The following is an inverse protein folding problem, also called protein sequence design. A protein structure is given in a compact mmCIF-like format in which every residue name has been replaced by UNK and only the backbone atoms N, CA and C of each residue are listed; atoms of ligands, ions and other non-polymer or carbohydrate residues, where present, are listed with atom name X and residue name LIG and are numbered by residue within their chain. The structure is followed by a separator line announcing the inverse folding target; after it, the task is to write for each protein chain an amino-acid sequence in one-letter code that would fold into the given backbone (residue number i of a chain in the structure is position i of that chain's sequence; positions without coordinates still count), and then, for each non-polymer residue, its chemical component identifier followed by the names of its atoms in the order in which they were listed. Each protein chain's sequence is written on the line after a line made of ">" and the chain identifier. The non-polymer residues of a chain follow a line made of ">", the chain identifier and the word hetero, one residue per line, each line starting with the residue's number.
data_IF_228128189828
#
_entry.id   IF_228128189828
#
_cell.length_a   1.000
_cell.length_b   1.000
_cell.length_c   1.000
_cell.angle_alpha   90.00
_cell.angle_beta   90.00
_cell.angle_gamma   90.00
#
_symmetry.space_group_name_H-M   'P 1'
#
loop_
_entity.id
_entity.type
_entity.pdbx_description
1 polymer ?
#
# COMPACT_ATOMS: atom_id res chain seq x y z
N UNK A 1 -0.47 32.96 -2.03
CA UNK A 1 -0.97 31.44 -1.12
C UNK A 1 -2.74 31.33 -2.13
N UNK A 2 -3.53 32.08 -2.41
CA UNK A 2 -5.02 31.47 -2.83
C UNK A 2 -4.68 30.89 -4.23
N UNK A 3 -3.51 31.23 -5.06
CA UNK A 3 -3.48 30.68 -6.43
C UNK A 3 -2.97 29.20 -6.89
N UNK A 4 -1.94 28.62 -5.27
CA UNK A 4 -1.54 27.62 -4.95
C UNK A 4 -2.59 26.99 -4.58
N UNK A 5 -3.17 27.28 -3.51
CA UNK A 5 -4.49 26.67 -2.94
C UNK A 5 -5.48 25.72 -3.94
N UNK A 6 -5.92 27.34 -4.49
CA UNK A 6 -6.97 26.62 -5.49
C UNK A 6 -6.04 25.69 -6.70
N UNK A 7 -4.64 25.64 -7.42
CA UNK A 7 -4.10 24.84 -7.95
C UNK A 7 -4.46 23.27 -7.54
N UNK A 8 -3.74 23.25 -5.84
CA UNK A 8 -4.32 22.06 -5.57
C UNK A 8 -5.66 21.14 -5.44
N UNK A 9 -6.63 22.10 -5.31
CA UNK A 9 -7.82 21.67 -5.49
C UNK A 9 -8.30 20.77 -6.53
N UNK A 10 -7.94 21.65 -7.73
CA UNK A 10 -7.78 21.17 -8.95
C UNK A 10 -7.36 19.99 -9.33
N UNK A 11 -5.99 19.62 -8.86
CA UNK A 11 -4.89 18.72 -9.28
C UNK A 11 -6.00 17.18 -9.37
N UNK A 12 -5.27 16.90 -10.48
CA UNK A 12 -6.31 15.48 -10.54
C UNK A 12 -5.77 14.44 -9.81
N UNK A 13 -6.36 13.40 -9.55
CA UNK A 13 -6.63 12.09 -9.20
C UNK A 13 -7.60 11.61 -9.00
N UNK A 14 -7.35 10.14 -9.32
CA UNK A 14 -8.59 9.01 -9.47
C UNK A 14 -8.99 8.21 -8.47
N UNK A 15 -10.03 8.43 -7.49
CA UNK A 15 -10.09 7.67 -6.26
C UNK A 15 -11.02 6.59 -7.11
N UNK A 16 -11.36 5.17 -6.66
CA UNK A 16 -11.67 4.66 -6.68
C UNK A 16 -13.36 4.68 -5.13
N UNK A 17 -12.89 4.69 -4.38
CA UNK A 17 -13.54 4.49 -2.86
C UNK A 17 -13.04 4.98 -2.12
N UNK A 18 -13.54 5.42 -0.60
CA UNK A 18 -13.57 6.12 0.86
C UNK A 18 -14.26 5.51 1.51
N UNK A 19 -13.18 5.04 2.74
CA UNK A 19 -14.46 4.20 3.80
C UNK A 19 -13.57 4.52 4.89
N UNK A 20 -14.13 4.33 5.94
CA UNK A 20 -13.72 4.38 7.39
C UNK A 20 -13.65 3.19 7.89
N UNK A 21 -12.90 2.47 8.15
CA UNK A 21 -12.27 1.39 8.73
C UNK A 21 -11.17 0.81 9.74
N UNK A 22 -10.78 -0.07 10.46
CA UNK A 22 -9.74 -0.32 11.06
C UNK A 22 -8.56 -0.78 10.58
N UNK A 23 -7.85 -0.10 10.47
CA UNK A 23 -6.17 -0.61 9.91
C UNK A 23 -6.37 -2.13 9.79
N UNK A 24 -6.12 -3.19 8.83
CA UNK A 24 -5.93 -4.22 9.13
C UNK A 24 -4.93 -4.73 9.02
N UNK A 25 -3.60 -4.19 8.39
CA UNK A 25 -2.16 -4.93 8.44
C UNK A 25 -1.17 -4.17 8.84
N UNK A 26 -0.09 -4.62 8.96
CA UNK A 26 1.54 -3.74 9.11
C UNK A 26 1.08 -3.44 10.60
N UNK A 27 1.78 -2.33 10.25
CA UNK A 27 2.59 -1.22 12.13
C UNK A 27 1.00 -0.72 12.87
N UNK A 28 0.24 0.17 11.49
CA UNK A 28 -0.92 0.36 12.21
C UNK A 28 -2.08 -0.73 12.47
N UNK A 29 -1.93 -2.16 12.27
CA UNK A 29 -2.70 -2.42 12.88
C UNK A 29 -3.70 -2.10 14.02
N UNK A 30 -5.14 -2.19 14.38
CA UNK A 30 -5.88 -1.56 14.94
C UNK A 30 -6.48 -0.35 15.03
N UNK A 31 -5.85 0.35 14.03
CA UNK A 31 -5.99 1.98 14.36
C UNK A 31 -7.33 2.53 13.52
N UNK A 32 -8.21 2.93 13.83
CA UNK A 32 -9.59 3.61 13.11
C UNK A 32 -8.66 4.62 11.79
N UNK A 33 -9.12 4.40 10.84
CA UNK A 33 -8.56 4.72 9.71
C UNK A 33 -9.40 4.98 8.45
N UNK A 34 -9.22 6.51 7.96
CA UNK A 34 -9.97 6.80 6.45
C UNK A 34 -9.06 6.11 5.65
N UNK A 35 -9.71 5.48 5.08
CA UNK A 35 -8.86 5.04 3.51
C UNK A 35 -9.40 5.24 2.18
N UNK A 36 -8.37 6.03 1.33
CA UNK A 36 -8.26 6.56 0.32
C UNK A 36 -7.95 5.49 -0.86
N UNK A 37 -8.85 4.86 -1.34
CA UNK A 37 -8.54 4.16 -2.44
C UNK A 37 -8.51 4.23 -3.93
N UNK A 38 -7.18 4.52 -4.76
CA UNK A 38 -7.22 5.10 -5.87
C UNK A 38 -7.18 3.95 -6.80
N UNK A 39 -7.57 4.71 -8.16
CA UNK A 39 -8.10 3.68 -9.11
C UNK A 39 -6.19 3.67 -10.21
N UNK A 40 -5.95 1.78 -10.70
CA UNK A 40 -5.26 1.89 -11.16
C UNK A 40 -3.88 0.97 -11.01
N UNK A 41 -3.46 0.23 -11.58
CA UNK A 41 -1.84 -0.63 -11.09
C UNK A 41 -0.88 -0.68 -12.75
N UNK A 42 -0.23 -0.90 -12.03
CA UNK A 42 1.35 -1.40 -12.88
C UNK A 42 1.35 -2.71 -13.17
N UNK A 43 1.09 -3.32 -11.82
CA UNK A 43 1.17 -4.90 -11.83
C UNK A 43 -0.36 -5.77 -12.05
N UNK A 44 -0.48 -6.96 -12.18
CA UNK A 44 -1.28 -7.62 -12.18
C UNK A 44 -0.93 -9.13 -11.62
N UNK A 45 -0.94 -9.15 -10.19
CA UNK A 45 -0.88 -9.89 -9.56
C UNK A 45 -1.99 -11.33 -9.20
N UNK A 46 -1.51 -12.84 -9.74
CA UNK A 46 -2.26 -14.13 -9.65
C UNK A 46 -1.61 -15.00 -9.39
N UNK A 47 -2.23 -15.50 -7.94
CA UNK A 47 -1.57 -16.21 -7.12
C UNK A 47 -2.31 -17.39 -7.32
N UNK A 48 -1.82 -18.18 -6.28
CA UNK A 48 -2.47 -20.55 -6.29
C UNK A 48 -3.63 -20.16 -6.37
N UNK A 49 -4.06 -21.30 -7.65
CA UNK A 49 -5.45 -21.60 -7.57
C UNK A 49 -6.55 -20.34 -7.97
N UNK A 50 -5.47 -19.54 -8.56
CA UNK A 50 -6.56 -18.71 -9.60
C UNK A 50 -7.42 -17.18 -8.67
N UNK A 51 -6.60 -17.11 -7.41
CA UNK A 51 -6.95 -16.04 -6.60
C UNK A 51 -6.17 -14.87 -7.23
N UNK A 52 -6.94 -13.95 -7.63
CA UNK A 52 -6.11 -12.49 -8.59
C UNK A 52 -5.87 -11.57 -6.89
N UNK A 53 -5.50 -10.28 -7.12
CA UNK A 53 -5.14 -9.28 -6.52
C UNK A 53 -7.27 -8.89 -5.87
N UNK A 54 -6.80 -9.09 -4.40
CA UNK A 54 -7.70 -8.47 -3.56
C UNK A 54 -8.52 -7.33 -3.86
N UNK A 55 -7.49 -6.41 -4.59
CA UNK A 55 -8.37 -5.15 -4.85
C UNK A 55 -8.55 -5.21 -6.75
N UNK A 56 -9.21 -6.13 -6.95
CA UNK A 56 -8.94 -6.24 -8.59
C UNK A 56 -9.74 -5.49 -9.72
N UNK A 57 -10.81 -4.69 -8.93
CA UNK A 57 -11.56 -3.69 -8.86
C UNK A 57 -10.93 -2.53 -9.07
N UNK A 58 -9.71 -1.75 -9.01
CA UNK A 58 -9.28 -1.08 -8.95
C UNK A 58 -7.66 -1.39 -9.76
N UNK A 59 -7.42 -2.62 -10.19
CA UNK A 59 -6.38 -2.98 -10.73
C UNK A 59 -6.41 -3.76 -11.89
N UNK A 60 -7.06 -5.12 -12.10
CA UNK A 60 -7.09 -5.79 -12.85
C UNK A 60 -8.35 -5.46 -14.17
N UNK A 61 -9.49 -4.94 -13.88
CA UNK A 61 -10.52 -4.52 -14.67
C UNK A 61 -11.15 -3.16 -13.77
N UNK A 62 -10.14 -1.82 -13.66
CA UNK A 62 -10.58 -0.97 -12.67
C UNK A 62 -12.02 -0.44 -13.32
N UNK A 63 -12.77 -0.61 -12.09
CA UNK A 63 -14.23 0.44 -12.30
C UNK A 63 -14.01 1.81 -12.02
N UNK A 64 -14.59 2.87 -13.04
CA UNK A 64 -14.64 3.75 -13.25
C UNK A 64 -14.39 4.63 -11.93
N UNK A 65 -13.47 5.51 -11.49
CA UNK A 65 -12.98 6.54 -10.54
C UNK A 65 -14.50 6.95 -10.38
N UNK A 66 -14.96 7.40 -8.84
CA UNK A 66 -15.60 8.05 -8.13
C UNK A 66 -15.04 9.32 -8.19
N UNK A 67 -14.32 9.78 -7.79
CA UNK A 67 -13.79 11.27 -7.40
C UNK A 67 -12.47 11.27 -8.08
N UNK A 68 -12.41 12.72 -8.93
CA UNK A 68 -11.58 12.83 -10.40
C UNK A 68 -10.27 14.11 -9.76
N UNK A 69 -10.85 14.98 -8.83
CA UNK A 69 -10.06 15.94 -7.92
C UNK A 69 -9.74 15.91 -6.66
N UNK A 70 -8.80 16.59 -6.23
CA UNK A 70 -8.33 16.66 -4.81
C UNK A 70 -9.77 16.97 -3.68
N UNK A 71 -10.44 18.10 -3.81
CA UNK A 71 -11.32 18.88 -3.73
C UNK A 71 -12.00 18.00 -3.73
N UNK A 72 -12.78 16.97 -4.77
CA UNK A 72 -13.92 16.01 -4.63
C UNK A 72 -13.59 14.90 -3.15
N UNK A 73 -12.15 13.98 -3.30
CA UNK A 73 -11.70 13.33 -2.51
C UNK A 73 -12.10 14.24 -0.76
N UNK A 74 -11.27 15.41 -0.78
CA UNK A 74 -11.21 15.98 0.28
C UNK A 74 -12.83 16.16 0.96
N UNK A 75 -14.03 16.49 0.18
CA UNK A 75 -15.26 16.63 0.74
C UNK A 75 -16.11 15.29 0.76
N UNK A 76 -15.57 14.44 0.39
CA UNK A 76 -15.62 12.95 0.57
C UNK A 76 -15.30 12.64 2.41
N UNK A 77 -13.82 12.80 2.32
CA UNK A 77 -13.07 12.81 3.51
C UNK A 77 -13.98 13.48 4.78
N UNK A 78 -14.62 14.70 4.62
CA UNK A 78 -14.88 15.47 5.47
C UNK A 78 -16.10 14.91 5.79
N UNK A 79 -17.57 14.25 4.92
CA UNK A 79 -18.32 13.85 4.95
C UNK A 79 -17.85 12.02 5.64
N UNK A 80 -16.89 11.77 5.71
CA UNK A 80 -16.81 10.21 6.48
C UNK A 80 -15.97 10.35 7.62
N UNK A 81 -15.60 11.61 7.93
CA UNK A 81 -15.18 12.01 9.43
C UNK A 81 -16.19 12.89 10.02
N UNK A 82 -15.34 14.05 9.62
CA UNK A 82 -16.14 15.39 10.88
C UNK A 82 -17.75 15.22 10.50
N UNK A 83 -18.20 15.21 9.79
CA UNK A 83 -20.21 15.07 9.82
C UNK A 83 -20.42 13.79 10.07
N UNK A 84 -19.38 12.76 9.99
CA UNK A 84 -19.78 11.37 11.05
C UNK A 84 -19.39 11.28 12.33
N UNK A 85 -18.93 12.43 12.79
CA UNK A 85 -18.52 12.82 14.28
C UNK A 85 -17.50 11.55 14.42
N UNK A 86 -16.63 11.29 13.79
CA UNK A 86 -15.64 10.33 14.01
C UNK A 86 -14.14 10.89 14.38
N UNK A 87 -13.72 10.11 15.29
CA UNK A 87 -11.95 10.60 15.88
C UNK A 87 -11.13 9.75 14.91
N UNK A 88 -10.81 10.57 13.73
CA UNK A 88 -10.06 9.92 12.85
C UNK A 88 -8.64 10.40 12.77
N UNK A 89 -7.72 9.62 12.75
CA UNK A 89 -6.03 10.56 13.41
C UNK A 89 -5.13 10.04 11.79
N UNK A 90 -5.59 8.60 11.32
CA UNK A 90 -4.93 7.85 10.60
C UNK A 90 -5.72 7.82 8.82
N UNK A 91 -4.81 8.46 8.05
CA UNK A 91 -5.29 8.09 6.67
C UNK A 91 -4.43 7.12 5.82
N UNK A 92 -5.17 6.54 5.30
CA UNK A 92 -4.26 5.10 4.27
C UNK A 92 -4.52 5.89 2.74
N UNK A 93 -3.93 6.00 2.63
CA UNK A 93 -3.82 6.04 0.78
C UNK A 93 -3.12 4.82 -0.01
N UNK A 94 -3.92 4.23 -0.41
CA UNK A 94 -3.89 2.46 -1.49
C UNK A 94 -4.58 2.51 -2.35
N UNK A 95 -4.78 1.47 -2.98
CA UNK A 95 -5.71 1.13 -3.76
C UNK A 95 -4.96 0.01 -4.92
N UNK A 96 -4.89 0.38 -6.16
CA UNK A 96 -4.36 -0.62 -7.13
C UNK A 96 -2.68 -0.21 -6.81
N UNK A 97 -2.41 1.27 -7.24
CA UNK A 97 -0.92 1.54 -7.13
C UNK A 97 -0.59 3.12 -6.69
N UNK A 98 -0.63 3.38 -5.64
CA UNK A 98 -0.93 5.04 -5.40
C UNK A 98 0.03 5.86 -5.95
N UNK A 99 1.39 5.70 -6.31
CA UNK A 99 3.16 5.98 -6.52
C UNK A 99 2.40 6.09 -8.15
N UNK A 100 1.12 6.14 -8.55
CA UNK A 100 1.35 6.24 -10.11
C UNK A 100 0.85 7.84 -10.10
N UNK A 101 0.24 8.06 -9.24
CA UNK A 101 -0.48 9.53 -8.87
C UNK A 101 0.04 10.57 -8.18
N UNK A 102 1.24 10.72 -8.24
CA UNK A 102 2.22 11.36 -6.77
C UNK A 102 1.67 12.86 -6.83
N UNK A 103 1.51 13.43 -7.64
CA UNK A 103 0.83 15.04 -7.66
C UNK A 103 -0.50 15.03 -7.42
N UNK A 104 -1.27 14.57 -7.14
CA UNK A 104 -2.67 14.45 -6.75
C UNK A 104 -2.63 14.13 -5.39
N UNK A 105 -2.04 12.72 -4.69
CA UNK A 105 -1.51 12.61 -3.53
C UNK A 105 -0.69 13.68 -2.79
N UNK A 106 0.38 14.54 -3.36
CA UNK A 106 0.91 15.55 -3.02
C UNK A 106 0.26 16.43 -2.12
N UNK A 107 -0.72 17.17 -2.99
CA UNK A 107 -1.86 18.06 -2.66
C UNK A 107 -2.54 17.55 -2.09
N UNK A 108 -3.68 16.41 -2.24
CA UNK A 108 -4.37 15.62 -0.97
C UNK A 108 -3.68 15.76 0.14
N UNK A 109 -2.67 15.13 0.45
CA UNK A 109 -1.79 15.09 1.82
C UNK A 109 -1.53 16.76 2.69
N UNK A 110 -1.05 17.62 1.55
CA UNK A 110 -0.33 19.03 1.87
C UNK A 110 -1.95 19.49 2.68
N UNK A 111 -3.18 19.28 1.59
CA UNK A 111 -4.43 19.83 2.30
C UNK A 111 -5.00 19.38 3.66
N UNK A 112 -4.79 17.82 3.54
CA UNK A 112 -5.18 17.34 5.14
C UNK A 112 -4.68 17.75 5.78
N UNK A 113 -2.92 17.39 6.26
CA UNK A 113 -2.19 18.08 7.14
C UNK A 113 -2.07 19.58 7.91
N UNK A 114 -2.30 20.53 6.54
CA UNK A 114 -2.26 22.07 6.68
C UNK A 114 -3.89 22.66 7.43
N UNK A 115 -4.83 21.63 6.94
CA UNK A 115 -6.29 21.63 7.11
C UNK A 115 -7.03 20.90 7.89
N UNK A 116 -6.10 20.05 9.30
CA UNK A 116 -6.91 18.98 9.60
C UNK A 116 -8.77 19.30 10.38
N UNK A 117 -8.62 20.57 11.08
CA UNK A 117 -9.89 20.77 11.53
C UNK A 117 -10.99 21.01 10.49
N UNK A 118 -10.57 21.35 9.09
CA UNK A 118 -11.56 21.37 8.38
C UNK A 118 -12.51 19.98 8.00
N UNK A 119 -11.31 18.91 7.69
CA UNK A 119 -11.57 17.76 6.73
C UNK A 119 -11.87 16.35 7.98
N UNK A 120 -10.89 16.77 9.14
CA UNK A 120 -11.13 15.77 10.15
C UNK A 120 -12.18 15.87 10.97
N UNK A 121 -12.31 17.39 11.48
CA UNK A 121 -12.90 18.24 13.09
C UNK A 121 -12.03 17.83 14.28
N UNK A 122 -11.15 17.88 13.56
CA UNK A 122 -9.90 18.30 15.05
C UNK A 122 -8.40 18.89 14.70
N UNK A 123 -8.04 19.74 15.75
CA UNK A 123 -6.65 19.81 15.09
C UNK A 123 -5.65 19.00 15.08
N UNK A 124 -5.77 17.86 15.56
CA UNK A 124 -4.54 16.83 15.21
C UNK A 124 -3.91 16.43 13.90
N UNK A 125 -3.08 16.60 13.70
CA UNK A 125 -2.17 16.46 12.10
C UNK A 125 -2.59 14.91 12.12
N UNK A 126 -2.70 14.26 11.18
CA UNK A 126 -3.14 13.17 10.94
C UNK A 126 -1.64 12.10 10.44
N UNK A 127 -1.80 11.06 10.86
CA UNK A 127 -0.55 10.04 10.06
C UNK A 127 -1.02 9.94 8.92
N UNK A 128 0.31 9.84 8.05
CA UNK A 128 -0.55 9.55 6.66
C UNK A 128 0.58 8.26 6.66
N UNK A 129 -0.41 7.09 5.53
CA UNK A 129 0.31 5.66 5.17
C UNK A 129 0.21 5.80 4.06
N UNK A 130 1.31 5.22 3.04
CA UNK A 130 1.15 5.59 1.69
C UNK A 130 1.36 3.69 1.02
N UNK A 131 0.38 2.79 0.99
CA UNK A 131 0.32 1.21 0.77
C UNK A 131 0.46 0.83 -0.80
N UNK A 132 2.35 0.52 -1.18
CA UNK A 132 2.66 0.81 -2.45
C UNK A 132 3.04 -0.62 -2.65
N UNK A 133 2.94 -1.09 -4.01
CA UNK A 133 3.73 -2.19 -4.68
C UNK A 133 5.36 -1.92 -4.55
N UNK A 134 6.06 -0.52 -4.04
CA UNK A 134 7.05 -0.36 -4.45
C UNK A 134 8.14 -0.22 -5.70
N UNK A 135 7.29 -0.41 -6.63
CA UNK A 135 7.52 -0.29 -7.74
C UNK A 135 7.84 1.16 -8.30
N UNK A 136 7.43 2.01 -8.31
CA UNK A 136 7.18 3.72 -8.93
C UNK A 136 8.53 4.36 -8.27
N UNK A 137 9.27 4.92 -8.61
CA UNK A 137 10.59 5.51 -7.94
C UNK A 137 9.36 7.02 -7.55
N UNK A 138 10.02 7.45 -6.34
CA UNK A 138 9.08 8.31 -5.45
C UNK A 138 10.16 9.93 -6.22
N UNK A 139 9.02 10.45 -7.20
CA UNK A 139 9.97 11.77 -8.05
C UNK A 139 9.28 13.04 -7.43
N UNK A 140 8.23 12.98 -6.72
CA UNK A 140 7.53 14.46 -6.59
C UNK A 140 7.56 14.55 -4.89
N UNK A 141 6.68 13.59 -4.52
CA UNK A 141 6.71 13.74 -2.89
C UNK A 141 7.98 14.46 -2.13
N UNK A 142 9.16 14.21 -2.60
CA UNK A 142 10.39 14.08 -1.85
C UNK A 142 11.57 15.15 -2.57
N UNK A 143 11.21 16.17 -3.40
CA UNK A 143 12.35 16.73 -3.80
C UNK A 143 11.97 18.24 -3.73
N UNK A 144 11.29 18.32 -1.91
CA UNK A 144 11.40 19.57 -2.01
C UNK A 144 11.63 19.16 -0.08
N UNK A 145 12.20 19.78 0.34
CA UNK A 145 12.69 19.79 2.36
C UNK A 145 11.52 19.64 2.66
N UNK A 146 10.19 20.95 2.29
CA UNK A 146 9.08 20.64 3.08
C UNK A 146 8.14 19.50 3.35
N UNK A 147 8.18 18.70 2.16
CA UNK A 147 7.34 17.79 1.90
C UNK A 147 7.75 16.67 2.94
N UNK A 148 9.16 16.28 3.27
CA UNK A 148 9.78 15.37 4.77
C UNK A 148 8.73 14.54 6.10
N UNK A 149 7.54 15.68 6.16
CA UNK A 149 7.12 15.83 6.91
C UNK A 149 5.84 14.92 7.00
N UNK A 150 5.23 15.01 5.76
CA UNK A 150 4.28 14.47 4.89
C UNK A 150 3.43 13.17 5.11
N UNK A 151 4.61 12.16 4.76
CA UNK A 151 4.00 10.71 4.76
C UNK A 151 5.12 10.75 6.00
N UNK A 152 4.20 9.53 6.97
CA UNK A 152 4.52 8.71 8.53
C UNK A 152 4.90 7.67 8.57
N UNK A 153 4.30 6.79 7.29
CA UNK A 153 4.68 5.46 6.86
C UNK A 153 4.67 4.99 5.19
N UNK A 154 5.96 4.53 5.19
CA UNK A 154 5.61 3.67 3.47
C UNK A 154 5.51 2.50 4.07
N UNK A 155 3.99 1.76 3.44
CA UNK A 155 3.84 0.40 3.60
C UNK A 155 4.55 -0.03 2.27
N UNK A 156 5.23 -0.41 1.71
CA UNK A 156 5.70 -1.34 0.81
C UNK A 156 5.59 -2.80 1.13
N UNK A 157 4.80 -3.13 0.14
CA UNK A 157 4.57 -4.65 -0.44
C UNK A 157 5.05 -5.11 -1.69
N UNK A 158 6.45 -5.55 -1.69
CA UNK A 158 6.76 -6.02 -2.89
C UNK A 158 6.34 -6.92 -3.09
N UNK A 159 6.14 -7.69 -4.56
CA UNK A 159 5.56 -8.88 -5.11
C UNK A 159 6.66 -10.22 -5.24
N UNK A 160 6.37 -11.15 -4.98
CA UNK A 160 7.36 -12.36 -4.72
C UNK A 160 6.96 -12.82 -6.16
N UNK A 161 7.59 -14.45 -6.23
CA UNK A 161 6.97 -14.66 -7.83
C UNK A 161 6.13 -15.67 -7.49
N UNK A 162 5.48 -15.79 -6.33
CA UNK A 162 3.99 -16.38 -6.55
C UNK A 162 2.90 -15.50 -6.59
N UNK A 163 3.43 -14.26 -7.08
CA UNK A 163 1.98 -13.12 -7.47
C UNK A 163 2.26 -13.49 -9.33
N UNK A 164 2.81 -15.04 -9.78
CA UNK A 164 3.16 -14.77 -11.48
C UNK A 164 1.86 -16.26 -11.82
N UNK A 165 1.42 -16.24 -11.47
CA UNK A 165 0.63 -18.18 -11.21
C UNK A 165 -0.17 -17.82 -12.21
N UNK A 166 -0.38 -17.04 -13.67
CA UNK A 166 -1.12 -16.77 -14.55
C UNK A 166 -1.63 -17.73 -15.48
N UNK A 167 -1.22 -18.98 -15.14
CA UNK A 167 -1.30 -19.99 -15.87
C UNK A 167 -2.70 -20.72 -15.08
N UNK A 168 -2.89 -20.67 -14.18
CA UNK A 168 -4.06 -20.55 -13.11
C UNK A 168 -5.31 -19.83 -13.55
N UNK A 169 -5.18 -19.08 -14.36
CA UNK A 169 -6.35 -17.89 -14.79
C UNK A 169 -5.84 -18.07 -16.58
N UNK A 170 -5.43 -18.77 -17.20
CA UNK A 170 -5.61 -18.55 -18.64
C UNK A 170 -6.74 -19.03 -19.48
N UNK A 171 -7.24 -20.17 -19.21
CA UNK A 171 -8.79 -20.09 -19.78
C UNK A 171 -10.02 -19.79 -18.75
N UNK A 172 -9.56 -18.56 -17.44
CA UNK A 172 -10.40 -17.41 -17.22
C UNK A 172 -10.84 -16.58 -18.23
N UNK A 173 -11.85 -16.29 -18.72
CA UNK A 173 -12.79 -15.33 -19.76
C UNK A 173 -12.63 -13.92 -19.00
N UNK A 174 -12.60 -14.06 -17.51
CA UNK A 174 -12.63 -12.73 -16.97
C UNK A 174 -11.11 -12.39 -16.21
N UNK A 175 -10.49 -13.70 -15.82
CA UNK A 175 -9.18 -13.20 -15.07
C UNK A 175 -7.97 -12.97 -15.85
N UNK A 176 -8.50 -13.82 -17.08
CA UNK A 176 -7.12 -14.24 -17.84
C UNK A 176 -6.14 -13.07 -18.24
N UNK A 177 -4.83 -12.90 -17.71
CA UNK A 177 -4.20 -11.74 -18.11
C UNK A 177 -3.31 -11.75 -19.74
N UNK A 178 -3.38 -10.46 -20.07
CA UNK A 178 -2.56 -10.65 -22.09
C UNK A 178 -1.03 -10.78 -21.04
N UNK A 179 -0.85 -11.61 -22.47
CA UNK A 179 1.09 -12.21 -22.23
C UNK A 179 2.06 -10.57 -21.96
N UNK A 180 1.45 -9.47 -22.68
CA UNK A 180 2.46 -8.09 -22.45
C UNK A 180 2.22 -7.68 -21.18
N UNK A 181 0.67 -8.01 -20.07
CA UNK A 181 0.82 -7.68 -19.51
C UNK A 181 1.64 -8.29 -17.75
N UNK A 182 1.73 -9.68 -18.03
CA UNK A 182 2.62 -10.76 -17.72
C UNK A 182 4.10 -10.46 -17.75
N UNK A 183 4.49 -9.97 -18.94
CA UNK A 183 5.96 -9.55 -18.96
C UNK A 183 6.09 -8.65 -18.33
N UNK A 184 5.31 -7.88 -18.38
CA UNK A 184 5.73 -6.55 -17.62
C UNK A 184 5.67 -6.63 -16.04
N UNK A 185 4.36 -7.32 -15.61
CA UNK A 185 4.24 -7.80 -14.56
C UNK A 185 5.94 -8.36 -13.93
N UNK A 186 6.78 -9.47 -15.11
CA UNK A 186 7.37 -10.40 -14.17
C UNK A 186 8.48 -8.95 -14.27
N UNK A 187 8.97 -8.09 -15.02
CA UNK A 187 10.11 -7.26 -15.01
C UNK A 187 10.20 -5.89 -14.22
N UNK A 188 8.75 -5.46 -13.87
CA UNK A 188 8.43 -4.40 -13.25
C UNK A 188 8.45 -4.62 -11.80
N UNK A 189 7.74 -5.65 -10.96
CA UNK A 189 7.83 -6.39 -9.97
C UNK A 189 8.68 -6.10 -9.12
N UNK A 190 10.17 -6.24 -9.05
CA UNK A 190 11.48 -5.54 -8.50
C UNK A 190 12.17 -4.54 -8.99
N UNK A 191 11.89 -3.53 -7.85
CA UNK A 191 12.69 -2.16 -8.35
C UNK A 191 13.06 -1.73 -6.98
N UNK A 192 14.51 -2.12 -7.01
CA UNK A 192 15.11 -1.74 -5.68
C UNK A 192 15.74 -0.25 -6.02
N UNK A 193 15.52 0.66 -7.08
CA UNK A 193 15.78 2.12 -7.01
C UNK A 193 14.95 2.70 -6.57
N UNK A 194 13.30 2.26 -6.77
CA UNK A 194 12.17 2.74 -6.12
C UNK A 194 12.01 2.92 -4.75
N UNK A 195 12.93 1.60 -3.83
CA UNK A 195 12.42 1.10 -2.97
C UNK A 195 13.34 2.46 -1.96
N UNK A 196 14.60 2.04 -2.57
CA UNK A 196 15.75 3.07 -1.60
C UNK A 196 14.91 4.40 -1.70
N UNK A 197 14.43 5.11 -2.63
CA UNK A 197 13.89 6.40 -2.81
C UNK A 197 13.10 6.62 -2.13
N UNK A 198 12.29 5.70 -1.35
CA UNK A 198 11.27 5.77 -0.29
C UNK A 198 11.64 5.82 1.46
N UNK A 199 13.07 4.52 1.42
CA UNK A 199 13.47 4.65 2.35
C UNK A 199 14.27 6.06 2.63
N UNK A 200 14.80 5.98 2.02
CA UNK A 200 16.35 7.61 1.82
C UNK A 200 15.51 8.67 2.20
N UNK A 201 13.85 9.21 2.40
CA UNK A 201 13.24 10.31 2.74
C UNK A 201 12.90 10.46 4.25
N UNK A 202 13.86 9.84 5.09
CA UNK A 202 14.18 9.71 6.32
C UNK A 202 12.09 9.53 7.02
N UNK A 203 11.47 8.84 6.34
CA UNK A 203 10.10 8.49 7.22
C UNK A 203 10.05 7.11 7.53
N UNK A 204 9.61 6.68 8.53
CA UNK A 204 9.54 5.25 8.69
C UNK A 204 8.86 4.55 7.69
N UNK A 205 9.43 2.99 7.41
CA UNK A 205 8.75 2.25 6.24
C UNK A 205 8.32 0.60 6.90
N UNK A 206 7.78 0.16 6.07
CA UNK A 206 7.80 -1.14 6.64
C UNK A 206 7.82 -2.16 5.52
N UNK A 207 8.60 -3.20 4.87
CA UNK A 207 8.40 -4.14 3.79
C UNK A 207 7.47 -5.34 4.60
N UNK A 208 6.19 -4.70 3.78
CA UNK A 208 5.02 -6.30 4.34
C UNK A 208 5.05 -7.56 2.95
N UNK A 209 5.39 -8.51 3.16
CA UNK A 209 5.88 -9.74 2.18
C UNK A 209 4.76 -10.69 2.55
N UNK A 210 3.90 -11.46 1.23
CA UNK A 210 3.04 -12.36 1.94
C UNK A 210 3.11 -13.72 1.55
N UNK A 211 3.23 -14.05 2.60
CA UNK A 211 3.44 -16.00 2.69
C UNK A 211 2.14 -16.78 2.37
N UNK A 212 2.65 -17.23 0.99
CA UNK A 212 1.58 -18.33 0.32
C UNK A 212 2.02 -19.75 0.90
N UNK A 213 3.34 -19.97 1.14
CA UNK A 213 3.96 -21.58 1.26
C UNK A 213 5.63 -20.54 1.58
N UNK A 214 6.13 -22.36 1.74
CA UNK A 214 7.55 -22.30 2.38
C UNK A 214 8.28 -21.54 1.50
N UNK A 215 7.94 -21.80 -0.09
CA UNK A 215 9.43 -21.41 -1.01
C UNK A 215 9.65 -19.97 -0.61
N UNK A 216 8.63 -19.47 -0.59
CA UNK A 216 8.71 -17.64 -0.31
C UNK A 216 9.90 -17.13 0.60
N UNK A 217 9.94 -17.72 1.61
CA UNK A 217 11.12 -17.55 2.92
C UNK A 217 12.33 -17.36 2.04
N UNK A 218 12.52 -18.46 1.27
CA UNK A 218 14.29 -18.10 0.81
C UNK A 218 14.18 -17.23 -0.49
N UNK A 219 12.96 -17.02 -1.11
CA UNK A 219 12.67 -15.60 -2.12
C UNK A 219 12.82 -14.48 -1.50
N UNK A 220 11.96 -14.30 -0.10
CA UNK A 220 11.96 -13.02 0.43
C UNK A 220 13.59 -12.81 1.31
N UNK A 221 14.37 -13.87 1.65
CA UNK A 221 15.54 -13.38 2.02
C UNK A 221 16.41 -12.98 0.88
N UNK A 222 16.33 -13.50 -0.60
CA UNK A 222 17.36 -13.09 -1.79
C UNK A 222 16.84 -11.71 -2.06
N UNK A 223 15.55 -11.63 -1.77
CA UNK A 223 14.96 -10.18 -2.36
C UNK A 223 15.44 -9.52 -1.43
N UNK A 224 15.95 -9.28 0.19
CA UNK A 224 16.31 -8.68 0.92
C UNK A 224 18.03 -8.44 0.73
N UNK A 225 18.71 -9.37 0.53
CA UNK A 225 19.74 -9.47 0.16
C UNK A 225 20.03 -8.58 -0.94
N UNK A 226 19.04 -8.88 -2.23
CA UNK A 226 19.51 -8.01 -3.38
C UNK A 226 19.27 -6.34 -3.05
N UNK A 227 18.37 -6.05 -1.97
CA UNK A 227 17.76 -4.57 -1.86
C UNK A 227 19.16 -3.90 -0.99
N UNK A 228 19.37 -4.61 0.24
CA UNK A 228 20.93 -4.65 1.32
C UNK A 228 22.39 -4.96 -0.03
N UNK A 229 22.39 -4.98 -0.74
CA UNK A 229 23.65 -4.85 -1.80
C UNK A 229 23.18 -3.51 -2.70
N UNK A 230 22.27 -3.23 -2.92
CA UNK A 230 22.01 -2.13 -3.89
C UNK A 230 21.99 -0.63 -3.31
N UNK A 231 21.62 -1.04 -1.80
CA UNK A 231 21.49 0.40 -0.89
C UNK A 231 22.78 0.27 -0.19
N UNK A 232 23.84 -0.87 -0.04
CA UNK A 232 25.20 -0.79 1.13
C UNK A 232 26.13 0.19 -0.08
N UNK A 233 26.30 0.66 -0.78
CA UNK A 233 27.53 1.81 -1.11
C UNK A 233 26.82 3.39 -0.75
N UNK A 234 25.63 3.73 -0.87
CA UNK A 234 25.06 4.65 0.04
C UNK A 234 24.78 4.56 1.48
N UNK A 235 24.44 3.36 2.05
CA UNK A 235 23.81 3.16 3.36
C UNK A 235 24.71 2.00 4.13
N UNK A 236 26.15 2.29 4.89
CA UNK A 236 26.75 1.26 5.66
C UNK A 236 25.61 0.54 6.45
N UNK A 237 24.50 1.50 6.96
CA UNK A 237 23.58 0.68 7.44
C UNK A 237 22.46 -0.12 7.19
N UNK A 238 22.81 -0.63 5.67
CA UNK A 238 21.63 -0.83 5.14
C UNK A 238 20.75 -2.07 5.34
N UNK A 239 21.44 -3.25 6.30
CA UNK A 239 21.30 -4.35 6.78
C UNK A 239 20.47 -4.34 7.67
N UNK A 240 20.88 -3.87 8.92
CA UNK A 240 20.52 -3.47 10.09
C UNK A 240 18.74 -2.58 9.51
N UNK A 241 18.74 -1.58 8.60
CA UNK A 241 17.65 -0.87 8.50
C UNK A 241 16.69 -1.67 7.62
N UNK A 242 17.05 -2.54 7.02
CA UNK A 242 16.34 -3.20 6.01
C UNK A 242 15.82 -4.38 7.04
N UNK A 243 16.27 -5.25 7.14
CA UNK A 243 15.94 -6.27 8.02
C UNK A 243 15.08 -6.10 9.22
N UNK A 244 15.30 -4.77 10.07
CA UNK A 244 14.30 -4.63 11.23
C UNK A 244 12.54 -4.41 10.96
N UNK A 245 12.35 -3.69 9.36
CA UNK A 245 11.29 -3.06 9.03
C UNK A 245 10.70 -4.27 8.49
N UNK A 246 11.44 -5.58 8.15
CA UNK A 246 10.89 -6.91 7.37
C UNK A 246 9.36 -7.24 8.09
N UNK A 247 7.99 -7.39 7.58
CA UNK A 247 6.52 -8.03 8.08
C UNK A 247 6.44 -8.62 6.82
N UNK A 248 5.78 -10.27 7.67
CA UNK A 248 5.29 -11.09 6.76
C UNK A 248 4.07 -11.51 7.40
N UNK A 249 2.90 -11.88 6.06
CA UNK A 249 1.92 -11.60 6.67
C UNK A 249 1.06 -12.70 5.96
N UNK A 250 0.60 -13.90 6.38
CA UNK A 250 -0.21 -14.94 5.85
C UNK A 250 -1.12 -14.65 4.66
N UNK A 251 -1.07 -15.17 3.51
CA UNK A 251 -2.24 -15.23 2.17
C UNK A 251 -3.51 -16.03 2.63
N UNK A 252 -4.78 -15.17 2.38
CA UNK A 252 -5.61 -15.77 2.64
C UNK A 252 -6.89 -14.87 2.51
N UNK A 253 -7.98 -14.99 2.09
CA UNK A 253 -9.45 -14.16 1.64
C UNK A 253 -10.36 -14.67 2.74
N UNK A 254 -10.26 -15.60 3.64
CA UNK A 254 -11.01 -16.41 4.99
C UNK A 254 -9.69 -16.70 5.98
N UNK A 255 -10.83 -16.32 7.28
CA UNK A 255 -10.14 -16.76 8.20
C UNK A 255 -9.68 -18.33 8.61
N UNK A 256 -9.88 -19.32 8.01
CA UNK A 256 -9.47 -20.77 8.06
C UNK A 256 -8.05 -20.41 7.47
N UNK A 257 -8.40 -20.19 5.67
CA UNK A 257 -6.91 -19.66 5.02
C UNK A 257 -5.84 -19.31 5.87
N UNK A 258 -6.12 -17.73 6.64
CA UNK A 258 -5.36 -17.28 7.30
C UNK A 258 -4.81 -17.94 8.41
N UNK A 259 -6.15 -18.70 9.50
CA UNK A 259 -5.07 -19.27 10.49
C UNK A 259 -4.27 -20.89 9.95
N UNK A 260 -4.59 -21.28 9.48
CA UNK A 260 -4.11 -22.25 8.61
C UNK A 260 -2.87 -22.10 8.29
N UNK A 261 -2.03 -20.44 7.87
CA UNK A 261 -0.54 -20.49 7.79
C UNK A 261 -0.14 -20.02 8.59
N UNK A 262 -0.81 -19.43 9.75
CA UNK A 262 -0.37 -18.58 10.64
C UNK A 262 0.48 -18.83 11.79
N UNK A 263 0.41 -20.02 12.00
CA UNK A 263 0.84 -20.54 13.21
C UNK A 263 2.57 -20.94 12.86
N UNK A 264 2.84 -21.39 11.35
CA UNK A 264 3.73 -22.20 10.67
C UNK A 264 4.60 -20.76 10.21
N UNK A 265 3.65 -19.49 10.07
CA UNK A 265 4.66 -18.22 10.03
C UNK A 265 5.00 -17.59 11.16
N UNK A 266 4.45 -17.68 12.24
CA UNK A 266 4.67 -17.34 13.20
C UNK A 266 5.96 -17.88 13.83
N UNK A 267 6.27 -19.38 13.77
CA UNK A 267 7.74 -19.85 14.03
C UNK A 267 8.43 -19.37 12.97
N UNK A 268 8.37 -19.29 11.79
CA UNK A 268 9.29 -18.41 10.84
C UNK A 268 9.33 -17.05 11.53
N UNK A 269 8.96 -16.29 11.38
CA UNK A 269 9.37 -14.77 12.28
C UNK A 269 10.18 -15.12 13.31
N UNK A 270 9.49 -16.14 13.60
CA UNK A 270 10.47 -15.84 15.40
C UNK A 270 11.89 -16.50 15.00
N UNK A 271 11.97 -17.18 14.10
CA UNK A 271 13.12 -17.97 13.75
C UNK A 271 13.85 -16.95 13.19
N UNK A 272 13.86 -16.14 12.04
CA UNK A 272 14.13 -15.23 11.17
C UNK A 272 14.42 -13.72 11.89
N UNK A 273 13.65 -13.54 12.71
CA UNK A 273 14.06 -12.29 13.66
C UNK A 273 13.04 -11.17 12.91
N UNK A 274 11.90 -11.99 11.87
CA UNK A 274 11.00 -11.19 10.93
C UNK A 274 9.24 -11.03 12.18
N UNK A 275 8.86 -9.30 11.77
CA UNK A 275 7.61 -8.93 12.23
C UNK A 275 6.07 -10.04 12.03
N UNK A 276 5.61 -10.77 12.83
CA UNK A 276 4.62 -11.34 12.52
C UNK A 276 3.24 -10.00 12.25
N UNK A 277 2.14 -9.77 10.85
CA UNK A 277 1.35 -8.98 10.90
C UNK A 277 0.11 -9.93 10.24
N UNK A 278 -0.74 -9.55 11.00
CA UNK A 278 -2.18 -10.45 10.36
C UNK A 278 -2.74 -9.72 9.58
N UNK A 279 -4.31 -10.09 9.34
CA UNK A 279 -5.13 -9.63 7.77
C UNK A 279 -6.24 -9.48 9.02
N UNK A 280 -6.37 -8.44 10.27
CA UNK A 280 -7.59 -8.27 11.44
C UNK A 280 -9.05 -8.12 10.57
N UNK A 281 -8.56 -7.04 9.02
CA UNK A 281 -10.36 -6.80 8.64
C UNK A 281 -10.78 -8.28 8.32
N UNK A 282 -9.98 -9.64 7.54
CA UNK A 282 -10.60 -10.96 7.37
C UNK A 282 -11.37 -11.08 8.70
N UNK A 283 -10.40 -11.33 9.79
CA UNK A 283 -11.34 -11.98 11.03
C UNK A 283 -12.45 -11.22 11.58
N UNK A 284 -12.75 -9.83 11.21
CA UNK A 284 -13.68 -9.30 11.52
C UNK A 284 -14.46 -9.26 11.32
N UNK A 285 -14.55 -9.15 9.89
CA UNK A 285 -15.58 -9.17 8.68
C UNK A 285 -15.69 -10.10 7.55
N UNK A 286 -14.38 -10.74 7.44
CA UNK A 286 -14.45 -11.56 6.43
C UNK A 286 -13.95 -10.87 5.19
N UNK A 287 -13.93 -11.29 3.76
CA UNK A 287 -13.78 -10.46 2.98
C UNK A 287 -15.04 -10.04 2.20
N UNK A 288 -15.02 -8.28 2.99
CA UNK A 288 -16.05 -7.68 2.37
C UNK A 288 -15.11 -6.19 2.26
N UNK A 289 -15.64 -5.80 0.86
CA UNK A 289 -15.13 -4.36 0.72
C UNK A 289 -15.50 -3.19 1.66
N UNK A 290 -14.72 -2.03 1.47
CA UNK A 290 -15.11 -0.83 2.45
C UNK A 290 -16.21 -1.13 3.97
N UNK A 291 -15.30 -2.50 4.53
CA UNK A 291 -15.85 -2.15 5.99
C UNK A 291 -14.51 -1.97 7.21
#
# INVERSE_FOLDING_TARGET
>A
MENIEKKNMEEKIEVNEIFTSIQGEGKFTGYPSTFIRLTGCNLRCVFAGGSICDSAYTSHRPEPANFHTVEEVLNEVKTQTKEASLKIKHIVITGGEPMRQQPGIQALIKELKDNPEEYLGHEDIPDITIETNGTYKNTHLFNDPIWLNYVDLFSISPKLSTSESFETVENDPIKKIPLKAQERHKRDRINYPAIQSMIETGYDFQLKFVYSNPTNIEEIKQWLDGLVEYMKGDRPDAYELVHSNVLVMPEGETVEQITKKSQELADICIREGWKFTDRLHIRIWGDKRAV
#
